data_IF_501765218452
#
_entry.id   IF_501765218452
#
_cell.length_a   1.000
_cell.length_b   1.000
_cell.length_c   1.000
_cell.angle_alpha   90.00
_cell.angle_beta   90.00
_cell.angle_gamma   90.00
#
_symmetry.space_group_name_H-M   'P 1'
#
loop_
_entity.id
_entity.type
_entity.pdbx_description
1 polymer ?
#
# COMPACT_ATOMS: atom_id res chain seq x y z
N UNK A 1 -12.91 -6.77 10.85
CA UNK A 1 -11.99 -5.75 10.16
C UNK A 1 -11.97 -4.16 10.56
N UNK A 2 -11.39 -3.21 10.57
CA UNK A 2 -11.19 -2.13 11.30
C UNK A 2 -11.64 -1.17 9.82
N UNK A 3 -12.52 -0.40 10.12
CA UNK A 3 -12.27 1.22 9.40
C UNK A 3 -11.86 2.00 9.82
N UNK A 4 -10.87 2.21 8.82
CA UNK A 4 -9.73 3.46 8.67
C UNK A 4 -10.06 4.63 8.10
N UNK A 5 -10.72 4.81 7.09
CA UNK A 5 -10.82 5.71 6.04
C UNK A 5 -12.11 5.48 5.00
N UNK A 6 -12.62 6.56 4.94
CA UNK A 6 -14.04 6.80 4.00
C UNK A 6 -13.39 7.57 2.86
N UNK A 7 -13.74 7.29 0.80
CA UNK A 7 -13.28 8.45 0.10
C UNK A 7 -14.21 7.93 -1.01
N UNK A 8 -15.18 9.35 -0.67
CA UNK A 8 -16.80 8.99 -1.45
C UNK A 8 -17.37 7.82 -0.99
N UNK A 9 -17.84 7.05 -2.23
CA UNK A 9 -18.83 5.88 -2.00
C UNK A 9 -17.96 4.33 -1.42
N UNK A 10 -16.44 4.71 -1.13
CA UNK A 10 -15.72 3.93 -0.37
C UNK A 10 -15.52 3.72 0.80
N UNK A 11 -15.42 2.38 1.21
CA UNK A 11 -14.46 2.26 3.08
C UNK A 11 -13.40 1.61 2.82
N UNK A 12 -12.41 1.60 3.52
CA UNK A 12 -11.43 1.49 3.87
C UNK A 12 -10.92 0.63 4.77
N UNK A 13 -10.98 -0.12 4.82
CA UNK A 13 -10.90 -1.32 6.05
C UNK A 13 -9.15 -1.54 5.89
N UNK A 14 -8.85 -1.39 7.50
CA UNK A 14 -7.33 -2.36 7.76
C UNK A 14 -7.64 -3.48 8.21
N UNK A 15 -6.84 -4.58 7.79
CA UNK A 15 -6.96 -5.82 7.49
C UNK A 15 -5.88 -7.11 7.84
N UNK A 16 -4.47 -5.94 8.11
CA UNK A 16 -3.02 -6.47 8.45
C UNK A 16 -3.04 -7.40 9.48
N UNK A 17 -2.74 -8.76 9.33
CA UNK A 17 -2.47 -10.04 10.27
C UNK A 17 -4.24 -9.84 10.61
N UNK A 18 -5.03 -9.78 10.04
CA UNK A 18 -6.57 -9.88 10.45
C UNK A 18 -7.31 -10.51 9.29
N UNK A 19 -6.78 -11.45 8.49
CA UNK A 19 -7.24 -11.44 7.19
C UNK A 19 -8.06 -12.96 7.77
N UNK A 20 -9.03 -12.90 7.32
CA UNK A 20 -9.92 -14.19 7.54
C UNK A 20 -10.02 -15.25 6.58
N UNK A 21 -10.56 -16.18 6.63
CA UNK A 21 -10.99 -16.90 5.78
C UNK A 21 -11.56 -16.22 4.19
N UNK A 22 -13.10 -15.90 4.56
CA UNK A 22 -13.58 -15.22 3.62
C UNK A 22 -13.02 -14.03 3.34
N UNK A 23 -12.79 -13.11 3.70
CA UNK A 23 -11.74 -11.85 3.10
C UNK A 23 -10.69 -12.87 2.10
N UNK A 24 -10.04 -13.85 2.76
CA UNK A 24 -8.54 -14.53 1.56
C UNK A 24 -9.66 -14.48 0.18
N UNK A 25 -10.71 -15.68 -0.02
CA UNK A 25 -11.49 -16.02 -0.49
C UNK A 25 -11.90 -14.56 -1.61
N UNK A 26 -12.28 -13.45 -1.11
CA UNK A 26 -12.70 -12.70 -1.55
C UNK A 26 -11.33 -11.91 -2.24
N UNK A 27 -10.89 -11.73 -1.62
CA UNK A 27 -8.63 -11.26 -2.20
C UNK A 27 -9.00 -12.15 -3.49
N UNK A 28 -8.61 -13.34 -3.43
CA UNK A 28 -8.01 -13.96 -4.38
C UNK A 28 -9.39 -13.64 -5.74
N UNK A 29 -10.28 -14.16 -5.47
CA UNK A 29 -11.08 -13.80 -6.78
C UNK A 29 -11.13 -12.14 -7.38
N UNK A 30 -10.95 -11.60 -6.74
CA UNK A 30 -10.66 -10.08 -6.98
C UNK A 30 -9.50 -9.96 -7.63
N UNK A 31 -8.28 -10.26 -7.19
CA UNK A 31 -7.40 -10.41 -8.37
C UNK A 31 -7.26 -11.68 -9.72
N UNK A 32 -7.88 -12.54 -9.62
CA UNK A 32 -7.87 -13.39 -10.77
C UNK A 32 -8.92 -12.44 -11.62
N UNK A 33 -10.34 -12.04 -11.09
CA UNK A 33 -11.54 -11.73 -12.26
C UNK A 33 -10.43 -9.81 -12.74
N UNK A 34 -10.09 -9.54 -11.94
CA UNK A 34 -9.01 -8.48 -12.66
C UNK A 34 -8.02 -8.87 -13.75
N UNK A 35 -7.05 -9.80 -13.76
CA UNK A 35 -5.87 -10.68 -14.18
C UNK A 35 -4.59 -10.01 -13.59
N UNK A 36 -5.37 -9.96 -12.66
CA UNK A 36 -3.69 -8.94 -11.81
C UNK A 36 -2.68 -9.80 -10.94
N UNK A 37 -3.32 -11.48 -10.64
CA UNK A 37 -2.49 -12.31 -10.01
C UNK A 37 -3.17 -13.74 -10.95
N UNK A 38 -2.18 -14.23 -11.66
CA UNK A 38 -2.94 -14.94 -12.63
C UNK A 38 -2.60 -16.50 -11.66
N UNK A 39 -1.10 -17.11 -10.99
CA UNK A 39 -1.07 -18.12 -10.38
C UNK A 39 -1.80 -17.85 -9.18
N UNK A 40 -2.50 -18.98 -9.22
CA UNK A 40 -3.63 -19.28 -8.03
C UNK A 40 -2.36 -19.88 -6.48
N UNK A 41 -1.50 -20.06 -6.54
CA UNK A 41 -0.44 -20.22 -4.83
C UNK A 41 -0.03 -18.72 -5.00
N UNK A 42 0.22 -17.83 -5.55
CA UNK A 42 1.32 -16.45 -5.32
C UNK A 42 -0.26 -15.96 -4.79
N UNK A 43 -1.47 -15.96 -5.56
CA UNK A 43 -2.79 -15.27 -4.83
C UNK A 43 -2.97 -15.53 -3.55
N UNK A 44 -3.00 -16.83 -3.17
CA UNK A 44 -3.22 -17.32 -2.03
C UNK A 44 -2.04 -16.38 -0.81
N UNK A 45 -1.04 -16.59 -1.66
CA UNK A 45 0.35 -16.24 -0.49
C UNK A 45 0.14 -15.01 -0.50
N UNK A 46 0.11 -13.67 -1.10
CA UNK A 46 -0.24 -12.13 -1.50
C UNK A 46 -1.14 -12.43 -0.35
N UNK A 47 -2.00 -13.13 0.28
CA UNK A 47 -3.36 -12.23 1.12
C UNK A 47 -2.87 -11.89 2.83
N UNK A 48 -1.33 -13.07 3.09
CA UNK A 48 -0.87 -12.47 4.46
C UNK A 48 0.36 -11.18 4.22
N UNK A 49 0.24 -10.55 2.83
CA UNK A 49 0.64 -9.19 2.60
C UNK A 49 -0.25 -8.15 2.56
N UNK A 50 -1.63 -8.61 2.81
CA UNK A 50 -2.75 -7.54 2.43
C UNK A 50 -2.96 -6.03 3.75
N UNK A 51 -2.36 -5.17 3.70
CA UNK A 51 -2.85 -4.35 4.60
C UNK A 51 -4.11 -3.64 4.77
N UNK A 52 -4.61 -2.71 3.38
CA UNK A 52 -5.89 -2.45 3.24
C UNK A 52 -6.70 -3.01 2.63
N UNK A 53 -7.90 -3.26 2.50
CA UNK A 53 -9.19 -3.21 1.75
C UNK A 53 -10.15 -2.04 1.66
N UNK A 54 -10.27 -1.61 0.08
CA UNK A 54 -11.70 -0.86 -0.35
C UNK A 54 -12.40 -1.46 -0.86
N UNK A 55 -14.24 -0.91 0.08
CA UNK A 55 -14.91 -1.67 -0.56
C UNK A 55 -16.00 -0.90 -0.94
N UNK A 56 -16.61 -1.16 -2.30
CA UNK A 56 -17.95 -0.76 -2.43
C UNK A 56 -19.26 -0.38 -1.29
N UNK A 57 -20.19 0.11 -1.75
CA UNK A 57 -21.84 0.17 -1.26
C UNK A 57 -22.27 -1.09 -1.34
N UNK A 58 -22.27 -1.81 -2.20
CA UNK A 58 -22.32 -3.71 -2.38
C UNK A 58 -21.44 -4.20 -1.28
N UNK A 59 -20.38 -4.28 -0.79
CA UNK A 59 -19.28 -4.72 0.14
C UNK A 59 -18.37 -5.74 -1.19
N UNK A 60 -17.96 -5.11 -2.25
CA UNK A 60 -17.31 -5.97 -3.25
C UNK A 60 -15.84 -5.21 -2.92
N UNK A 61 -15.10 -5.91 -3.03
CA UNK A 61 -13.62 -5.11 -3.15
C UNK A 61 -12.98 -4.52 -4.46
N UNK A 62 -13.09 -3.74 -4.30
CA UNK A 62 -12.46 -2.36 -5.60
C UNK A 62 -11.01 -1.72 -5.64
N UNK A 63 -9.73 -2.26 -4.29
CA UNK A 63 -8.76 -1.90 -4.16
C UNK A 63 -8.08 -2.40 -2.98
N UNK A 64 -7.13 -3.12 -3.40
CA UNK A 64 -6.47 -3.47 -1.89
C UNK A 64 -4.95 -2.48 -1.89
N UNK A 65 -4.64 -2.58 -0.73
CA UNK A 65 -2.93 -2.35 -0.45
C UNK A 65 -2.36 -3.69 0.22
N UNK A 66 -1.08 -3.57 -0.20
CA UNK A 66 -0.48 -4.33 0.17
C UNK A 66 0.95 -3.80 0.77
N UNK A 67 1.97 -4.85 1.94
CA UNK A 67 2.89 -4.73 2.28
C UNK A 67 3.90 -5.75 2.63
N UNK A 68 4.86 -6.19 2.50
CA UNK A 68 5.94 -6.73 2.82
C UNK A 68 7.37 -6.06 3.41
N UNK A 69 7.70 -6.46 4.48
CA UNK A 69 9.10 -6.03 5.11
C UNK A 69 10.51 -6.76 4.43
N UNK A 70 11.20 -6.17 3.82
CA UNK A 70 12.81 -6.32 2.84
C UNK A 70 13.32 -5.24 3.24
N UNK A 71 14.95 -5.69 2.85
CA UNK A 71 16.05 -4.36 2.44
C UNK A 71 16.10 -3.42 1.62
N UNK A 72 15.97 -2.05 1.71
CA UNK A 72 16.17 -1.15 1.07
C UNK A 72 16.92 -0.23 1.30
N UNK A 73 18.02 0.25 0.44
CA UNK A 73 18.60 1.68 0.89
C UNK A 73 19.71 1.32 2.36
N UNK A 74 19.97 0.10 2.71
CA UNK A 74 20.43 -0.57 3.84
C UNK A 74 19.89 -0.46 4.86
N UNK A 75 18.51 -0.39 4.93
CA UNK A 75 17.56 -0.49 6.33
C UNK A 75 16.42 -1.46 5.73
N UNK A 76 15.35 -1.64 6.66
CA UNK A 76 14.38 -2.49 6.62
C UNK A 76 13.41 -1.66 5.71
N UNK A 77 12.67 -1.98 5.17
CA UNK A 77 11.13 -0.72 5.04
C UNK A 77 10.21 -1.95 4.80
N UNK A 78 9.03 -0.98 4.58
CA UNK A 78 7.63 -1.42 4.09
C UNK A 78 7.24 -1.77 2.17
N UNK A 79 7.62 -2.74 1.86
CA UNK A 79 7.81 -2.25 0.50
C UNK A 79 5.81 -2.26 0.19
N UNK A 80 5.67 -1.03 -0.40
CA UNK A 80 4.03 -0.78 -0.56
C UNK A 80 3.36 -0.89 -1.95
N UNK A 81 2.04 -2.21 -2.16
CA UNK A 81 1.97 -2.28 -3.73
C UNK A 81 0.45 -2.06 -3.51
N UNK A 82 0.31 -1.14 -4.63
CA UNK A 82 -1.55 -0.99 -4.75
C UNK A 82 -1.83 -1.16 -6.03
N UNK A 83 -3.25 -2.17 -6.40
CA UNK A 83 -4.13 -2.63 -7.17
C UNK A 83 -5.12 -2.37 -7.16
N UNK A 84 -5.85 -1.62 -7.87
CA UNK A 84 -7.27 -0.91 -7.69
C UNK A 84 -7.83 -1.48 -9.15
N UNK A 85 -9.10 -2.08 -9.57
CA UNK A 85 -9.62 -2.57 -10.55
C UNK A 85 -10.01 -1.37 -11.24
N UNK A 86 -9.78 -1.85 -13.11
CA UNK A 86 -9.91 -0.79 -14.07
C UNK A 86 -11.20 0.12 -14.21
N UNK A 87 -12.48 -0.59 -13.89
CA UNK A 87 -13.53 0.65 -14.00
C UNK A 87 -13.55 0.65 -12.55
N UNK A 88 -12.86 1.16 -11.87
CA UNK A 88 -12.61 2.54 -10.83
C UNK A 88 -12.18 3.72 -10.81
N UNK A 89 -13.10 4.58 -12.26
CA UNK A 89 -12.65 5.54 -12.03
C UNK A 89 -11.71 6.88 -11.40
N UNK A 90 -12.44 6.74 -9.99
CA UNK A 90 -12.35 7.51 -9.20
C UNK A 90 -10.34 7.73 -8.34
N UNK A 91 -10.32 9.07 -9.29
CA UNK A 91 -8.82 9.68 -9.08
C UNK A 91 -8.97 10.10 -7.55
N UNK A 92 -7.69 9.41 -6.83
CA UNK A 92 -7.37 9.67 -5.40
C UNK A 92 -7.44 8.81 -4.51
N UNK A 93 -8.64 7.68 -5.11
CA UNK A 93 -8.27 6.23 -4.25
C UNK A 93 -6.85 5.89 -3.94
N UNK A 94 -6.46 5.33 -4.46
CA UNK A 94 -4.82 4.99 -4.75
C UNK A 94 -3.77 5.69 -3.14
N UNK A 95 -3.82 6.83 -3.57
CA UNK A 95 -3.60 7.77 -2.25
C UNK A 95 -4.15 7.82 -0.87
N UNK A 96 -5.13 7.63 -1.29
CA UNK A 96 -6.07 7.33 -0.01
C UNK A 96 -5.58 5.96 1.39
N UNK A 97 -5.83 4.79 -0.08
CA UNK A 97 -4.89 3.57 0.52
C UNK A 97 -3.47 3.69 0.85
N UNK A 98 -3.37 4.47 0.00
CA UNK A 98 -2.02 4.85 0.50
C UNK A 98 -1.71 5.32 1.68
N UNK A 99 -2.58 6.79 1.98
CA UNK A 99 -2.53 7.64 3.34
C UNK A 99 -2.58 6.35 4.39
N UNK A 100 -3.68 5.95 4.46
CA UNK A 100 -4.16 5.13 5.58
C UNK A 100 -3.11 3.61 6.08
N UNK A 101 -2.31 3.56 4.94
CA UNK A 101 -1.66 2.44 5.45
C UNK A 101 -0.69 2.67 6.13
N UNK A 102 -0.32 3.99 5.42
CA UNK A 102 1.98 4.61 6.48
C UNK A 102 0.60 4.69 7.19
N UNK A 103 -0.16 5.53 7.77
CA UNK A 103 -0.45 5.62 8.98
C UNK A 103 -0.77 5.08 10.25
N UNK A 104 -1.51 3.72 9.62
CA UNK A 104 -1.23 2.71 10.20
C UNK A 104 0.25 2.22 10.73
N UNK A 105 0.67 1.70 9.82
CA UNK A 105 2.36 0.81 9.86
C UNK A 105 2.55 1.62 10.89
N UNK A 106 3.12 3.21 10.12
CA UNK A 106 3.63 4.38 11.45
C UNK A 106 3.07 4.23 12.89
N UNK A 107 1.86 3.85 13.25
CA UNK A 107 1.13 3.89 14.57
C UNK A 107 1.44 2.72 14.89
N UNK A 108 1.70 1.54 14.25
CA UNK A 108 2.08 -0.18 15.21
C UNK A 108 3.37 -0.11 15.75
N UNK A 109 4.41 0.50 14.29
CA UNK A 109 5.45 0.17 14.01
C UNK A 109 6.87 0.82 14.39
N UNK A 110 6.80 2.23 14.39
CA UNK A 110 7.30 3.01 14.36
C UNK A 110 8.35 3.10 15.66
N UNK A 111 8.23 3.07 16.55
CA UNK A 111 8.73 2.91 17.69
C UNK A 111 9.01 1.23 18.31
N UNK A 112 8.98 0.46 17.07
CA UNK A 112 8.98 -0.80 17.64
C UNK A 112 10.68 -1.50 17.02
N UNK A 113 11.57 -2.13 18.25
CA UNK A 113 12.93 -2.35 17.37
C UNK A 113 13.11 -2.88 16.66
N UNK A 114 14.09 -2.76 15.35
CA UNK A 114 14.38 -3.64 14.14
C UNK A 114 13.04 -3.50 13.06
N UNK A 115 12.05 -2.82 13.26
CA UNK A 115 11.01 -2.38 12.34
C UNK A 115 11.27 -1.98 11.26
N UNK A 116 10.48 -1.77 10.15
CA UNK A 116 10.79 -1.05 8.98
C UNK A 116 10.95 0.67 9.21
N UNK A 117 12.23 1.38 8.69
CA UNK A 117 12.21 2.51 9.18
C UNK A 117 11.29 3.27 8.16
N UNK A 118 9.78 2.72 7.52
CA UNK A 118 9.47 3.08 6.28
C UNK A 118 9.02 2.78 5.52
N UNK A 119 8.17 3.61 4.47
CA UNK A 119 8.01 2.35 3.11
C UNK A 119 8.71 3.15 2.21
N UNK A 120 8.57 1.67 1.18
CA UNK A 120 9.35 2.01 -0.27
C UNK A 120 8.42 1.48 -1.10
N UNK A 121 8.57 2.50 -2.38
CA UNK A 121 7.08 2.30 -3.80
C UNK A 121 8.08 2.28 -4.76
N UNK A 122 7.81 0.86 -5.72
CA UNK A 122 8.55 0.51 -7.08
C UNK A 122 7.23 1.01 -7.87
N UNK A 123 7.10 2.23 -8.65
CA UNK A 123 6.35 2.42 -9.68
C UNK A 123 6.40 1.50 -11.17
N UNK A 124 5.67 0.38 -10.96
CA UNK A 124 5.23 -0.32 -12.22
C UNK A 124 4.64 0.72 -13.34
N UNK A 125 3.98 1.31 -12.90
CA UNK A 125 3.32 2.00 -14.29
C UNK A 125 3.56 3.51 -14.65
N UNK A 126 4.75 2.98 -15.92
CA UNK A 126 4.83 4.33 -16.38
C UNK A 126 4.32 5.53 -16.53
N UNK A 127 3.36 5.88 -16.53
CA UNK A 127 2.60 6.56 -16.42
C UNK A 127 2.30 7.76 -15.31
N UNK A 128 2.94 6.91 -13.85
CA UNK A 128 3.23 7.30 -13.03
C UNK A 128 4.38 8.26 -12.86
N UNK A 129 5.16 7.80 -13.87
CA UNK A 129 6.56 8.75 -13.93
C UNK A 129 6.63 10.03 -14.64
N UNK A 130 5.08 10.19 -15.00
CA UNK A 130 4.89 11.50 -15.85
C UNK A 130 5.28 12.91 -14.71
N UNK A 131 5.37 14.14 -14.81
CA UNK A 131 5.62 15.03 -14.14
C UNK A 131 4.46 15.13 -12.99
N UNK A 132 3.32 15.06 -13.46
CA UNK A 132 1.78 14.90 -12.98
C UNK A 132 2.17 14.32 -11.58
N UNK A 133 2.21 12.68 -11.62
CA UNK A 133 2.72 11.40 -10.65
C UNK A 133 4.16 11.67 -9.80
N UNK A 134 4.82 12.49 -10.62
CA UNK A 134 5.85 12.67 -10.03
C UNK A 134 5.86 13.84 -8.35
N UNK A 135 4.75 14.70 -9.15
CA UNK A 135 4.28 16.02 -8.19
C UNK A 135 3.67 15.22 -6.95
N UNK A 136 2.74 14.23 -7.59
CA UNK A 136 1.73 13.29 -6.43
C UNK A 136 2.76 12.88 -5.22
N UNK A 137 3.64 12.03 -5.92
CA UNK A 137 4.47 11.24 -4.79
C UNK A 137 5.42 12.16 -4.06
N UNK A 138 5.49 13.32 -4.51
CA UNK A 138 6.49 14.35 -3.59
C UNK A 138 5.88 14.71 -2.39
N UNK A 139 4.30 15.42 -2.93
CA UNK A 139 3.49 15.70 -2.05
C UNK A 139 2.96 14.25 -1.33
N UNK A 140 3.01 13.61 -1.78
CA UNK A 140 2.85 12.60 -0.36
C UNK A 140 3.62 12.52 0.30
N UNK A 141 4.78 12.88 0.08
CA UNK A 141 6.11 12.61 1.00
C UNK A 141 7.11 11.69 0.75
N UNK A 142 6.86 10.84 -0.33
CA UNK A 142 8.08 10.49 -1.20
C UNK A 142 9.00 11.06 -1.67
N UNK A 143 10.78 10.54 -1.74
CA UNK A 143 11.84 10.80 -2.04
C UNK A 143 11.85 9.90 -2.92
N UNK A 144 12.73 10.41 -4.32
CA UNK A 144 13.56 9.48 -5.44
C UNK A 144 14.53 9.29 -4.63
N UNK A 145 14.51 7.72 -4.71
CA UNK A 145 16.04 6.98 -4.37
C UNK A 145 16.79 6.89 -5.62
N UNK A 146 15.86 6.45 -7.01
CA UNK A 146 16.68 5.71 -8.14
C UNK A 146 15.88 4.60 -9.21
N UNK A 147 16.51 4.14 -9.77
CA UNK A 147 15.52 3.07 -10.55
C UNK A 147 16.04 1.73 -10.41
N UNK A 148 15.19 0.70 -10.59
CA UNK A 148 15.60 -0.81 -10.13
C UNK A 148 16.41 -1.14 -11.46
N UNK A 149 16.70 -2.56 -11.29
CA UNK A 149 16.95 -3.12 -12.67
C UNK A 149 16.27 -3.57 -13.96
N UNK A 150 15.04 -3.11 -13.53
CA UNK A 150 13.84 -2.94 -14.72
C UNK A 150 13.90 -1.87 -15.21
N UNK A 151 14.82 -1.02 -14.67
CA UNK A 151 14.11 0.45 -15.18
C UNK A 151 12.80 1.43 -14.35
N UNK A 152 12.62 0.85 -13.15
CA UNK A 152 11.33 1.40 -12.61
C UNK A 152 11.90 2.30 -11.67
N UNK A 153 11.53 3.73 -11.57
CA UNK A 153 11.56 4.56 -10.21
C UNK A 153 11.61 3.66 -8.80
N UNK A 154 11.90 3.93 -8.07
CA UNK A 154 11.99 3.62 -6.56
C UNK A 154 11.75 4.88 -6.05
N UNK A 155 11.07 4.71 -5.07
CA UNK A 155 10.80 6.21 -3.98
C UNK A 155 10.44 5.81 -2.72
N UNK A 156 10.79 6.24 -1.52
CA UNK A 156 10.96 5.59 -0.03
C UNK A 156 10.21 7.16 0.55
N UNK A 157 9.37 6.96 2.08
CA UNK A 157 9.39 7.95 2.51
C UNK A 157 9.69 7.26 4.24
N UNK A 158 10.27 7.87 5.22
CA UNK A 158 10.83 7.50 6.40
C UNK A 158 9.48 7.73 7.48
N UNK A 159 9.60 6.53 8.31
CA UNK A 159 8.31 7.26 9.60
C UNK A 159 9.09 7.94 10.18
N UNK A 160 8.43 8.99 11.09
CA UNK A 160 8.94 10.11 11.72
C UNK A 160 8.75 9.20 13.30
N UNK A 161 9.55 9.10 14.05
CA UNK A 161 9.47 8.83 15.65
C UNK A 161 8.85 9.85 16.22
N UNK A 162 7.75 9.57 17.36
CA UNK A 162 7.80 10.52 17.86
C UNK A 162 8.46 11.16 19.13
N UNK A 163 9.73 10.21 19.33
CA UNK A 163 10.78 10.75 20.07
C UNK A 163 11.32 11.81 19.38
N UNK A 164 11.16 12.76 18.37
CA UNK A 164 11.37 13.71 17.78
C UNK A 164 11.35 15.06 17.77
N UNK A 165 9.60 14.60 18.46
CA UNK A 165 9.23 16.18 18.76
C UNK A 165 9.37 16.41 20.39
N UNK A 166 10.45 16.32 20.76
CA UNK A 166 10.90 16.81 21.92
C UNK A 166 12.15 17.09 21.98
N UNK A 167 12.79 18.04 20.88
CA UNK A 167 13.85 18.37 21.38
C UNK A 167 13.68 19.76 21.45
N UNK A 168 13.89 20.66 22.61
CA UNK A 168 13.72 22.41 22.89
C UNK A 168 14.58 22.98 21.77
#
# INVERSE_FOLDING_TARGET
MLSISEFKQYRIFWVWQQVTPDVRQALISFWQDNAAIKDAFEAWRRTFEVACVALNPSGQIIGVSSVYSALGAGAPYWFYRTFIRKDCRDVGLAQRLFTGTRQQLALAYTDEPQAPVGMMVVLENPKLERPSGTRINQRGGLSFLGCNEHGQSVWHLLFQSSARQEAP
#
